data_IF_779302584021
#
_entry.id   IF_779302584021
#
_cell.length_a   1.000
_cell.length_b   1.000
_cell.length_c   1.000
_cell.angle_alpha   90.00
_cell.angle_beta   90.00
_cell.angle_gamma   90.00
#
_symmetry.space_group_name_H-M   'P 1'
#
loop_
_entity.id
_entity.type
_entity.pdbx_description
1 polymer ?
#
# COMPACT_ATOMS: atom_id res chain seq x y z
N UNK A 1 33.16 -2.19 -9.06
CA UNK A 1 34.05 -2.18 -8.12
C UNK A 1 33.95 -1.06 -7.14
N UNK A 2 33.21 -1.35 -6.32
CA UNK A 2 33.04 -0.54 -5.00
C UNK A 2 34.19 -0.18 -4.20
N UNK A 3 34.11 1.62 -4.45
CA UNK A 3 35.39 1.93 -3.52
C UNK A 3 34.94 1.59 -2.31
N UNK A 4 35.46 1.16 -1.62
CA UNK A 4 35.41 0.97 0.15
C UNK A 4 36.49 1.90 0.90
N UNK A 5 35.90 2.37 1.71
CA UNK A 5 36.19 3.53 2.88
C UNK A 5 37.69 3.25 3.37
N UNK A 6 38.64 3.83 3.12
CA UNK A 6 39.93 4.05 3.69
C UNK A 6 39.94 3.51 4.92
N UNK A 7 39.36 4.50 5.89
CA UNK A 7 39.13 4.53 7.17
C UNK A 7 38.17 3.13 8.13
N UNK A 8 37.67 2.05 6.71
CA UNK A 8 36.97 1.22 7.96
C UNK A 8 37.97 -0.01 9.08
N UNK A 9 37.57 -0.40 10.10
CA UNK A 9 37.64 -1.06 10.78
C UNK A 9 36.93 -2.51 10.58
N UNK A 10 37.60 -3.06 10.96
CA UNK A 10 36.91 -4.66 10.62
C UNK A 10 37.39 -5.39 12.10
N UNK A 11 36.30 -5.88 13.35
CA UNK A 11 36.36 -6.88 14.41
C UNK A 11 36.04 -8.18 13.61
N UNK A 12 37.30 -8.97 14.35
CA UNK A 12 37.00 -10.43 14.32
C UNK A 12 37.24 -10.70 15.96
N UNK A 13 36.67 -11.97 16.13
CA UNK A 13 36.85 -12.93 17.39
C UNK A 13 37.99 -12.40 18.47
N UNK A 14 39.05 -12.76 17.77
CA UNK A 14 40.39 -12.81 18.46
C UNK A 14 41.41 -11.30 17.98
N UNK A 15 40.43 -10.29 17.07
CA UNK A 15 41.65 -8.92 16.55
C UNK A 15 41.41 -7.76 16.04
N UNK A 16 41.05 -6.64 16.19
CA UNK A 16 40.90 -6.03 15.63
C UNK A 16 41.88 -5.38 14.44
N UNK A 17 41.05 -5.59 13.15
CA UNK A 17 41.50 -4.68 11.96
C UNK A 17 41.36 -3.69 11.55
N UNK A 18 42.62 -2.15 11.84
CA UNK A 18 42.41 -1.31 11.03
C UNK A 18 43.43 -1.16 9.66
N UNK A 19 42.50 -1.19 8.76
CA UNK A 19 42.83 -1.12 7.17
C UNK A 19 43.77 0.04 7.36
N UNK A 20 44.10 1.07 8.06
CA UNK A 20 45.56 1.88 7.93
C UNK A 20 46.36 1.34 8.84
N UNK A 21 46.11 0.36 10.11
CA UNK A 21 47.35 -0.29 10.24
C UNK A 21 48.28 -1.39 10.03
N UNK A 22 49.48 -1.37 10.34
CA UNK A 22 50.65 -2.12 9.55
C UNK A 22 50.25 -3.44 10.48
N UNK A 23 49.64 -3.37 11.76
CA UNK A 23 49.54 -5.12 12.22
C UNK A 23 48.09 -4.73 12.74
N UNK A 24 46.92 -6.00 13.13
CA UNK A 24 46.06 -6.35 13.61
C UNK A 24 46.47 -6.25 15.37
N UNK A 25 45.61 -5.59 15.96
CA UNK A 25 45.67 -5.29 17.28
C UNK A 25 44.89 -6.48 18.31
N UNK A 26 46.02 -7.12 19.36
CA UNK A 26 44.84 -7.89 19.83
C UNK A 26 43.93 -7.66 20.77
N UNK A 27 42.79 -7.96 20.95
CA UNK A 27 41.92 -7.33 21.98
C UNK A 27 42.53 -8.30 23.34
N UNK A 28 42.60 -7.24 24.09
CA UNK A 28 43.42 -6.94 25.75
C UNK A 28 41.95 -7.50 27.27
N UNK A 29 40.65 -6.92 26.22
CA UNK A 29 39.90 -7.25 27.32
C UNK A 29 38.44 -7.20 26.53
N UNK A 30 37.25 -8.02 27.29
CA UNK A 30 35.89 -8.31 26.66
C UNK A 30 34.72 -8.06 28.32
N UNK A 31 34.25 -6.94 27.99
CA UNK A 31 33.42 -7.07 29.12
C UNK A 31 32.27 -7.04 29.40
N UNK A 32 31.00 -7.22 30.25
CA UNK A 32 30.03 -7.20 30.61
C UNK A 32 28.83 -7.80 29.70
N UNK A 33 29.02 -8.26 27.77
CA UNK A 33 27.81 -8.45 27.13
C UNK A 33 28.58 -8.81 25.89
N UNK A 34 29.80 -8.88 26.00
CA UNK A 34 30.49 -9.14 24.47
C UNK A 34 30.82 -7.58 23.37
N UNK A 35 30.72 -6.71 24.11
CA UNK A 35 29.88 -4.85 23.17
C UNK A 35 31.48 -4.33 23.40
N UNK A 36 31.87 -4.66 24.87
CA UNK A 36 32.98 -3.59 24.93
C UNK A 36 34.60 -4.53 24.72
N UNK A 37 35.03 -3.73 23.75
CA UNK A 37 36.36 -4.11 23.06
C UNK A 37 37.05 -3.41 23.89
N UNK A 38 38.20 -3.91 24.36
CA UNK A 38 39.89 -3.12 24.80
C UNK A 38 40.77 -3.85 23.87
N UNK A 39 41.17 -2.75 23.16
CA UNK A 39 42.46 -3.74 21.98
C UNK A 39 44.05 -2.40 22.24
N UNK A 40 45.04 -3.06 22.21
CA UNK A 40 46.29 -2.10 22.38
C UNK A 40 46.97 -2.29 21.13
N UNK A 41 46.77 -1.55 20.26
CA UNK A 41 47.50 -1.45 19.14
C UNK A 41 48.89 -0.84 19.27
N UNK A 42 50.12 -1.14 20.23
CA UNK A 42 51.17 -1.14 20.46
C UNK A 42 51.43 -0.13 21.41
N UNK A 43 53.14 0.17 21.56
CA UNK A 43 53.08 0.55 23.01
C UNK A 43 52.65 1.87 23.61
N UNK A 44 51.58 2.71 23.14
CA UNK A 44 51.25 4.20 23.64
C UNK A 44 49.74 4.33 23.29
N UNK A 45 48.64 3.15 22.65
CA UNK A 45 47.73 3.45 22.71
C UNK A 45 46.66 2.49 23.11
N UNK A 46 45.89 2.38 23.56
CA UNK A 46 44.53 1.81 23.86
C UNK A 46 43.47 2.57 23.08
N UNK A 47 43.00 1.24 22.76
CA UNK A 47 41.71 1.77 21.80
C UNK A 47 40.24 1.30 22.86
N UNK A 48 39.26 1.85 23.31
CA UNK A 48 38.11 1.18 23.57
C UNK A 48 37.20 1.38 21.94
N UNK A 49 36.50 -0.26 21.89
CA UNK A 49 35.49 0.25 20.66
C UNK A 49 34.48 -0.89 21.29
N UNK A 50 33.28 0.50 21.45
CA UNK A 50 31.68 -0.15 21.38
C UNK A 50 30.99 -1.21 20.08
N UNK A 51 31.03 -1.86 20.65
CA UNK A 51 30.16 -2.74 19.02
C UNK A 51 28.69 -2.68 19.04
N UNK A 52 28.37 -1.55 18.73
CA UNK A 52 26.90 -1.65 17.61
C UNK A 52 26.74 -0.03 17.19
N UNK A 53 25.64 -0.39 16.63
CA UNK A 53 24.96 1.38 16.08
C UNK A 53 24.54 2.33 16.53
N UNK A 54 24.79 2.27 17.78
CA UNK A 54 24.52 3.80 18.65
C UNK A 54 25.66 4.39 19.38
N UNK A 55 26.32 4.21 19.36
CA UNK A 55 27.64 5.39 20.53
C UNK A 55 26.81 6.85 19.90
N UNK A 56 25.94 7.26 20.73
CA UNK A 56 25.46 8.70 20.76
C UNK A 56 26.06 9.71 20.36
N UNK A 57 26.36 10.70 20.17
CA UNK A 57 27.04 11.89 19.80
C UNK A 57 26.73 12.80 21.46
N UNK A 58 25.61 12.88 21.88
CA UNK A 58 25.69 12.74 23.11
C UNK A 58 26.82 12.07 24.27
N UNK A 59 26.92 10.93 24.65
CA UNK A 59 28.03 9.86 25.10
C UNK A 59 29.26 10.78 25.00
N UNK A 60 29.88 10.90 23.52
CA UNK A 60 31.27 11.93 23.10
C UNK A 60 31.22 13.12 23.79
N UNK A 61 30.04 13.59 23.80
CA UNK A 61 30.17 15.34 24.31
C UNK A 61 30.33 15.42 26.04
N UNK A 62 30.11 13.67 26.98
CA UNK A 62 30.14 14.23 28.05
C UNK A 62 31.76 13.58 28.55
N UNK A 63 32.62 13.02 27.50
CA UNK A 63 33.71 12.49 28.09
C UNK A 63 34.70 14.01 28.35
N UNK A 64 35.32 14.26 29.39
CA UNK A 64 36.20 15.62 29.68
C UNK A 64 37.27 15.88 28.88
N UNK A 65 37.13 14.95 27.58
CA UNK A 65 38.65 14.49 26.99
C UNK A 65 38.71 14.80 25.75
N UNK A 66 39.47 15.09 25.22
CA UNK A 66 39.91 15.59 23.63
C UNK A 66 39.62 14.09 22.75
N UNK A 67 37.98 13.64 22.80
CA UNK A 67 38.00 12.24 22.14
C UNK A 67 37.51 13.13 20.75
N UNK A 68 37.92 11.70 19.41
CA UNK A 68 38.25 11.88 17.93
C UNK A 68 36.68 10.92 17.63
N UNK A 69 35.76 11.10 17.40
CA UNK A 69 34.74 10.34 17.20
C UNK A 69 34.65 10.00 15.34
N UNK A 70 35.43 8.75 15.34
CA UNK A 70 35.43 8.29 14.05
C UNK A 70 34.03 6.99 13.77
N UNK A 71 33.46 7.25 12.33
CA UNK A 71 32.28 6.14 12.83
C UNK A 71 32.05 5.68 13.82
N UNK A 72 31.27 5.94 14.14
CA UNK A 72 30.48 5.41 15.76
C UNK A 72 31.67 4.71 16.57
N UNK A 73 32.82 5.38 17.04
CA UNK A 73 33.74 4.43 17.91
C UNK A 73 34.12 5.54 18.90
N UNK A 74 35.12 5.92 20.07
CA UNK A 74 35.39 6.68 20.88
C UNK A 74 36.54 6.18 21.10
N UNK A 75 37.74 6.89 21.14
CA UNK A 75 39.06 6.99 21.24
C UNK A 75 39.56 7.49 22.24
N UNK A 76 40.30 7.34 23.45
CA UNK A 76 40.61 7.91 24.20
C UNK A 76 42.11 7.54 25.35
N UNK A 77 42.48 8.09 25.52
CA UNK A 77 44.25 7.95 26.04
C UNK A 77 44.13 6.91 27.36
N UNK A 78 44.81 5.98 27.18
CA UNK A 78 45.24 4.89 28.19
C UNK A 78 44.60 5.30 29.85
N UNK A 79 45.46 6.31 30.32
CA UNK A 79 45.17 6.85 31.36
C UNK A 79 43.97 7.91 31.70
N UNK A 80 43.30 7.30 30.78
CA UNK A 80 41.27 7.72 31.09
C UNK A 80 40.49 6.55 31.04
N UNK A 81 41.12 5.23 30.10
CA UNK A 81 40.22 4.21 29.88
C UNK A 81 39.24 4.13 31.26
N UNK A 82 39.51 4.16 32.93
CA UNK A 82 38.88 3.13 33.69
C UNK A 82 37.52 4.43 33.83
N UNK A 83 37.63 6.08 33.81
CA UNK A 83 36.57 6.70 34.06
C UNK A 83 36.39 6.78 32.74
N UNK A 84 36.30 6.60 31.54
CA UNK A 84 35.32 6.72 30.74
C UNK A 84 34.81 4.88 30.33
N UNK A 85 34.89 4.15 30.88
CA UNK A 85 34.52 2.70 31.01
C UNK A 85 33.34 2.87 32.37
N UNK A 86 33.42 3.19 33.26
CA UNK A 86 32.62 3.65 34.37
C UNK A 86 30.94 4.52 33.61
N UNK A 87 31.62 5.65 32.64
CA UNK A 87 30.95 6.71 32.25
C UNK A 87 29.92 5.97 31.51
N UNK A 88 30.84 5.09 30.77
CA UNK A 88 29.89 4.39 29.36
C UNK A 88 28.85 3.40 29.94
N UNK A 89 28.95 2.56 31.22
CA UNK A 89 28.41 1.27 32.09
C UNK A 89 27.15 2.18 33.33
N UNK A 90 27.09 3.58 33.89
CA UNK A 90 26.32 4.42 34.03
C UNK A 90 25.58 4.80 33.18
N UNK A 91 26.06 5.20 31.81
CA UNK A 91 24.84 5.54 30.91
C UNK A 91 24.49 4.74 30.30
N UNK A 92 25.00 3.67 29.91
CA UNK A 92 24.28 1.82 30.00
C UNK A 92 23.01 1.89 30.75
N UNK A 93 23.47 1.51 31.91
CA UNK A 93 22.60 1.23 33.14
C UNK A 93 21.38 1.99 33.40
N UNK A 94 21.65 3.42 33.17
CA UNK A 94 20.24 4.71 33.16
C UNK A 94 19.54 4.70 32.17
N UNK A 95 19.23 4.17 31.22
CA UNK A 95 18.48 4.15 29.66
C UNK A 95 19.16 4.96 29.15
N UNK A 96 19.98 5.32 29.31
CA UNK A 96 20.46 6.38 28.13
C UNK A 96 20.81 6.23 26.79
N UNK A 97 20.64 4.93 26.33
CA UNK A 97 20.72 4.37 25.12
C UNK A 97 19.28 4.61 24.68
N UNK A 98 18.52 3.84 25.62
CA UNK A 98 16.80 4.05 25.04
C UNK A 98 16.30 5.33 24.85
N UNK A 99 16.76 6.64 25.93
CA UNK A 99 16.72 8.17 25.66
C UNK A 99 17.14 8.42 24.51
N UNK A 100 18.63 8.44 24.21
CA UNK A 100 19.23 8.57 22.67
C UNK A 100 18.26 8.08 21.66
N UNK A 101 17.90 6.88 21.55
CA UNK A 101 16.93 6.01 20.73
C UNK A 101 15.75 6.96 20.54
N UNK A 102 14.96 7.31 21.28
CA UNK A 102 13.45 8.10 21.74
C UNK A 102 14.06 9.19 21.04
N UNK A 103 14.98 9.79 21.24
CA UNK A 103 15.41 11.13 20.32
C UNK A 103 15.74 11.15 18.86
N UNK A 104 16.59 10.24 19.02
CA UNK A 104 16.28 10.27 16.83
C UNK A 104 15.22 9.47 16.51
N UNK A 105 14.38 8.86 17.00
CA UNK A 105 12.91 8.58 16.62
C UNK A 105 12.18 9.56 16.47
N UNK A 106 12.19 10.52 17.40
CA UNK A 106 11.52 11.60 17.38
C UNK A 106 11.79 12.85 16.05
N UNK A 107 13.36 12.85 16.58
CA UNK A 107 13.93 13.75 15.11
C UNK A 107 13.03 13.23 13.71
N UNK A 108 13.66 11.76 13.55
CA UNK A 108 12.93 11.05 12.19
C UNK A 108 11.61 11.54 11.64
N UNK A 109 10.57 11.46 13.00
CA UNK A 109 9.60 11.37 12.82
C UNK A 109 9.15 13.29 12.35
N UNK A 110 9.78 14.17 13.22
CA UNK A 110 9.59 15.35 13.19
C UNK A 110 10.28 16.06 11.57
N UNK A 111 11.17 15.18 10.93
CA UNK A 111 11.41 15.76 10.14
C UNK A 111 10.73 15.32 8.59
N UNK A 112 10.10 13.70 9.08
CA UNK A 112 9.15 13.26 7.67
C UNK A 112 7.56 14.45 7.65
N UNK A 113 6.91 15.15 9.08
CA UNK A 113 6.22 15.34 8.85
C UNK A 113 6.42 17.05 8.53
N UNK A 114 7.64 17.72 8.45
CA UNK A 114 8.21 18.66 7.62
C UNK A 114 7.98 18.24 5.95
N UNK A 115 8.80 17.23 5.53
CA UNK A 115 8.71 17.42 4.25
C UNK A 115 6.95 17.27 3.22
N UNK A 116 6.42 15.90 4.47
CA UNK A 116 5.15 16.00 4.05
C UNK A 116 4.23 17.09 4.16
N UNK A 117 4.60 18.04 4.91
CA UNK A 117 3.68 19.62 4.70
C UNK A 117 4.20 20.60 3.93
N UNK A 118 5.65 20.36 3.65
CA UNK A 118 6.35 20.99 2.39
C UNK A 118 5.71 20.41 1.35
N UNK A 119 5.73 19.01 0.73
CA UNK A 119 5.25 18.61 -0.19
C UNK A 119 3.36 18.47 -0.66
N UNK A 120 2.93 18.55 0.47
CA UNK A 120 1.16 19.18 0.46
C UNK A 120 1.57 20.76 0.22
N UNK A 121 1.87 21.70 0.62
CA UNK A 121 2.30 22.94 -0.01
C UNK A 121 2.53 23.09 -1.16
N UNK A 122 3.64 22.56 -1.88
CA UNK A 122 3.67 22.68 -3.42
C UNK A 122 2.63 21.49 -4.17
N UNK A 123 2.11 20.89 -3.64
CA UNK A 123 1.19 20.25 -4.47
C UNK A 123 0.04 21.24 -4.78
N UNK A 124 -0.58 22.00 -3.39
CA UNK A 124 -1.88 23.60 -3.93
C UNK A 124 -1.06 24.42 -4.81
N UNK A 125 0.21 24.58 -4.68
CA UNK A 125 0.79 25.51 -6.04
C UNK A 125 0.57 24.97 -7.22
N UNK A 126 0.80 23.39 -7.59
CA UNK A 126 0.60 23.19 -8.79
C UNK A 126 -0.64 23.08 -9.03
N UNK A 127 -1.29 23.21 -8.10
CA UNK A 127 -2.83 22.70 -8.38
C UNK A 127 -3.75 24.07 -8.87
N UNK A 128 -2.83 25.18 -8.28
CA UNK A 128 -3.57 26.52 -8.38
C UNK A 128 -2.89 26.65 -9.72
N UNK A 129 -1.82 26.47 -10.11
CA UNK A 129 -0.64 27.16 -11.84
C UNK A 129 -2.08 26.50 -12.44
N UNK A 130 -2.33 25.25 -11.89
CA UNK A 130 -2.85 24.02 -13.51
C UNK A 130 -4.38 24.66 -13.37
N UNK A 131 -5.01 24.82 -12.69
CA UNK A 131 -6.54 25.84 -12.61
C UNK A 131 -5.71 27.35 -13.01
N UNK A 132 -5.22 27.86 -12.83
CA UNK A 132 -4.69 29.20 -13.88
C UNK A 132 -4.58 29.19 -15.29
N UNK A 133 -3.64 27.94 -15.69
CA UNK A 133 -3.53 27.88 -17.13
C UNK A 133 -4.80 27.31 -17.96
N UNK A 134 -5.66 26.34 -17.03
CA UNK A 134 -6.97 26.47 -17.78
C UNK A 134 -7.65 27.46 -17.79
N UNK A 135 -8.22 28.58 -17.06
CA UNK A 135 -8.60 29.45 -17.34
C UNK A 135 -8.35 30.39 -18.05
N UNK A 136 -7.17 30.43 -18.49
CA UNK A 136 -6.14 31.34 -19.86
C UNK A 136 -6.89 30.61 -20.97
N UNK A 137 -6.76 29.28 -21.09
CA UNK A 137 -7.00 29.02 -21.84
C UNK A 137 -8.52 28.59 -22.78
N UNK A 138 -9.54 28.45 -21.63
CA UNK A 138 -10.81 28.93 -21.34
C UNK A 138 -11.27 30.07 -22.38
N UNK A 139 -10.15 30.96 -21.63
CA UNK A 139 -10.16 32.97 -21.88
C UNK A 139 -9.91 33.01 -23.39
N UNK A 140 -9.06 32.28 -24.08
CA UNK A 140 -8.30 32.34 -25.34
C UNK A 140 -9.35 31.76 -26.74
N UNK A 141 -10.31 30.34 -25.96
CA UNK A 141 -11.05 29.93 -26.57
C UNK A 141 -12.07 31.20 -26.93
N UNK A 142 -12.75 31.39 -25.86
CA UNK A 142 -14.06 32.45 -26.03
C UNK A 142 -13.82 33.37 -26.61
N UNK A 143 -12.56 34.10 -26.52
CA UNK A 143 -12.47 34.90 -27.39
C UNK A 143 -12.43 34.60 -29.06
N UNK A 144 -11.60 33.23 -29.42
CA UNK A 144 -12.39 32.73 -30.80
C UNK A 144 -13.02 32.96 -31.09
N UNK A 145 -14.11 32.34 -30.26
CA UNK A 145 -15.57 31.71 -30.42
C UNK A 145 -16.59 33.38 -30.76
N UNK A 146 -16.09 34.18 -30.14
CA UNK A 146 -16.86 35.36 -30.11
C UNK A 146 -16.35 36.08 -31.23
N UNK A 147 -14.60 36.20 -31.98
CA UNK A 147 -13.63 36.27 -33.25
C UNK A 147 -14.88 36.07 -34.45
N UNK A 148 -15.04 34.48 -34.35
CA UNK A 148 -15.74 33.51 -35.27
C UNK A 148 -17.44 33.98 -35.31
N UNK A 149 -17.80 34.14 -34.25
CA UNK A 149 -19.46 34.48 -34.28
C UNK A 149 -19.98 36.17 -34.78
N UNK A 150 -18.47 36.93 -34.59
CA UNK A 150 -18.56 38.22 -35.28
C UNK A 150 -18.43 38.00 -36.93
N UNK A 151 -17.54 37.16 -37.57
CA UNK A 151 -16.99 36.87 -38.71
C UNK A 151 -18.33 36.43 -39.54
N UNK A 152 -19.03 35.67 -38.91
CA UNK A 152 -19.92 34.49 -39.06
C UNK A 152 -20.78 35.22 -40.03
N UNK A 153 -21.81 36.59 -39.72
CA UNK A 153 -22.39 37.09 -40.72
C UNK A 153 -22.18 37.79 -42.19
N UNK A 154 -20.97 38.16 -42.17
CA UNK A 154 -19.77 38.30 -43.29
C UNK A 154 -19.76 37.62 -43.88
N UNK A 155 -19.09 36.13 -43.72
CA UNK A 155 -18.92 35.03 -43.89
C UNK A 155 -19.98 34.35 -44.64
N UNK A 156 -21.21 34.59 -43.97
CA UNK A 156 -22.10 33.81 -44.57
C UNK A 156 -22.53 34.75 -45.48
N UNK A 157 -22.81 36.00 -45.84
CA UNK A 157 -23.15 36.89 -46.52
C UNK A 157 -22.56 36.55 -47.79
N UNK A 158 -21.47 37.06 -48.19
CA UNK A 158 -20.65 35.78 -48.71
C UNK A 158 -20.86 35.00 -49.52
N UNK A 159 -21.15 33.87 -48.87
CA UNK A 159 -21.30 32.81 -48.72
C UNK A 159 -23.06 32.73 -49.73
N UNK A 160 -23.69 33.18 -49.92
CA UNK A 160 -24.96 33.59 -50.40
C UNK A 160 -24.96 34.52 -51.87
N UNK A 161 -24.53 35.04 -51.52
CA UNK A 161 -23.80 36.01 -52.87
C UNK A 161 -23.38 34.44 -54.02
N UNK A 162 -22.59 34.00 -53.31
CA UNK A 162 -21.63 33.16 -54.40
C UNK A 162 -22.75 31.86 -54.56
N UNK A 163 -23.32 31.15 -53.80
CA UNK A 163 -24.17 30.80 -54.07
C UNK A 163 -25.32 30.80 -54.60
N UNK A 164 -25.85 32.09 -54.97
CA UNK A 164 -26.83 32.46 -55.77
C UNK A 164 -26.22 32.53 -57.80
N UNK A 165 -24.81 32.39 -57.92
CA UNK A 165 -24.54 32.06 -59.11
C UNK A 165 -24.37 30.77 -59.75
N UNK A 166 -24.46 30.15 -58.61
CA UNK A 166 -23.43 28.27 -59.42
C UNK A 166 -25.55 27.48 -58.92
N UNK A 167 -25.60 26.69 -59.89
CA UNK A 167 -26.65 25.64 -59.95
C UNK A 167 -26.71 24.55 -59.05
N UNK A 168 -27.15 24.59 -57.35
CA UNK A 168 -26.45 23.94 -56.62
C UNK A 168 -26.60 22.42 -56.70
N UNK A 169 -25.30 21.97 -57.31
CA UNK A 169 -24.99 20.90 -56.93
C UNK A 169 -24.96 20.37 -55.39
N UNK A 170 -25.65 19.77 -55.06
CA UNK A 170 -25.34 19.35 -53.33
C UNK A 170 -24.15 18.68 -52.96
N UNK A 171 -22.61 19.00 -53.02
CA UNK A 171 -21.55 18.26 -53.01
C UNK A 171 -21.37 18.30 -51.20
N UNK A 172 -22.83 18.60 -50.58
CA UNK A 172 -22.69 19.13 -49.32
C UNK A 172 -21.91 18.70 -48.10
N UNK A 173 -21.92 17.06 -48.86
CA UNK A 173 -21.09 15.74 -47.29
C UNK A 173 -19.95 15.95 -47.97
N UNK A 174 -19.49 16.01 -48.59
CA UNK A 174 -17.71 15.68 -48.93
C UNK A 174 -17.27 16.36 -50.27
N UNK A 175 -17.37 17.74 -50.69
CA UNK A 175 -17.08 18.72 -51.61
C UNK A 175 -16.99 19.89 -51.30
N UNK A 176 -16.58 21.24 -52.11
CA UNK A 176 -17.02 22.11 -51.75
C UNK A 176 -16.06 22.82 -53.81
N UNK A 177 -16.68 24.02 -53.96
CA UNK A 177 -16.18 24.94 -54.82
C UNK A 177 -15.02 25.67 -54.51
N UNK A 178 -13.43 25.80 -55.13
CA UNK A 178 -12.63 27.10 -54.52
C UNK A 178 -13.05 28.25 -55.40
N UNK A 179 -12.48 29.40 -55.01
CA UNK A 179 -12.80 30.43 -55.55
C UNK A 179 -12.06 30.81 -57.59
N UNK A 180 -11.23 29.18 -57.62
CA UNK A 180 -10.72 29.39 -58.63
C UNK A 180 -11.84 28.44 -60.30
N UNK A 181 -12.89 27.99 -59.11
CA UNK A 181 -13.67 27.13 -59.75
C UNK A 181 -13.54 25.35 -59.70
N UNK A 182 -12.44 25.24 -58.84
CA UNK A 182 -12.14 24.21 -58.95
C UNK A 182 -12.96 23.02 -58.06
N UNK A 183 -13.29 22.31 -57.77
CA UNK A 183 -14.00 21.48 -57.00
C UNK A 183 -12.90 20.09 -55.92
N UNK A 184 -13.42 20.55 -54.80
CA UNK A 184 -12.75 19.62 -53.78
C UNK A 184 -13.38 18.91 -53.56
N UNK A 185 -13.13 17.70 -53.34
CA UNK A 185 -13.55 16.41 -52.51
C UNK A 185 -13.19 15.71 -51.57
N UNK A 186 -13.27 16.00 -50.57
CA UNK A 186 -12.78 15.35 -49.31
C UNK A 186 -13.61 13.87 -48.69
N UNK A 187 -13.00 12.43 -48.27
CA UNK A 187 -13.97 11.67 -48.26
C UNK A 187 -12.87 10.53 -47.20
N UNK A 188 -13.77 9.81 -46.51
CA UNK A 188 -13.20 8.97 -46.05
C UNK A 188 -12.09 7.89 -46.94
N UNK A 189 -10.88 7.67 -46.37
CA UNK A 189 -9.70 6.90 -47.24
C UNK A 189 -10.40 5.71 -47.94
N UNK A 190 -11.67 5.54 -47.83
CA UNK A 190 -11.82 4.12 -48.70
C UNK A 190 -11.24 3.95 -50.20
N UNK A 191 -10.50 2.58 -50.76
CA UNK A 191 -9.84 2.48 -51.77
C UNK A 191 -10.73 2.61 -52.95
N UNK A 192 -12.17 2.39 -52.37
CA UNK A 192 -13.07 2.17 -53.64
C UNK A 192 -13.25 3.67 -54.19
N UNK A 193 -13.27 5.00 -53.36
CA UNK A 193 -13.82 6.46 -53.18
C UNK A 193 -12.69 6.58 -54.11
N UNK A 194 -11.29 6.33 -53.57
CA UNK A 194 -10.01 6.93 -54.04
C UNK A 194 -10.24 6.72 -55.43
N UNK A 195 -10.57 5.11 -55.70
CA UNK A 195 -10.47 4.65 -56.69
C UNK A 195 -11.05 5.53 -58.37
N UNK A 196 -12.58 5.74 -57.96
CA UNK A 196 -13.28 6.43 -58.35
C UNK A 196 -12.83 8.25 -58.91
N UNK A 197 -12.26 8.97 -57.47
CA UNK A 197 -11.69 10.31 -57.71
C UNK A 197 -10.90 10.35 -58.36
N UNK A 198 -9.47 8.82 -58.32
CA UNK A 198 -8.36 8.67 -59.24
C UNK A 198 -8.75 8.82 -61.17
N UNK A 199 -9.72 8.31 -60.79
CA UNK A 199 -10.59 7.86 -62.31
C UNK A 199 -11.17 9.28 -63.16
N UNK A 200 -11.24 11.02 -62.10
CA UNK A 200 -11.63 11.91 -63.04
C UNK A 200 -10.55 12.81 -63.65
N UNK A 201 -10.88 12.65 -64.68
CA UNK A 201 -10.01 14.26 -65.80
C UNK A 201 -8.87 14.51 -64.78
N UNK A 202 -7.97 14.92 -64.24
CA UNK A 202 -7.21 16.11 -64.47
C UNK A 202 -6.79 16.08 -62.54
N UNK A 203 -7.86 15.20 -61.88
CA UNK A 203 -8.02 14.87 -60.61
C UNK A 203 -6.55 14.49 -59.91
N UNK A 204 -6.21 15.13 -58.73
CA UNK A 204 -5.11 15.90 -58.35
C UNK A 204 -5.21 15.49 -56.69
N UNK A 205 -4.60 14.58 -56.04
CA UNK A 205 -4.74 14.53 -54.25
C UNK A 205 -3.78 15.57 -53.96
N UNK A 206 -4.55 16.55 -52.82
CA UNK A 206 -3.93 17.96 -52.09
C UNK A 206 -3.46 17.24 -50.56
N UNK A 207 -2.12 17.14 -50.55
CA UNK A 207 -1.65 16.55 -48.89
C UNK A 207 -2.08 17.83 -47.82
N UNK A 208 -1.84 19.04 -48.49
CA UNK A 208 -1.82 20.21 -47.34
C UNK A 208 -3.47 20.17 -46.85
N UNK A 209 -4.56 20.35 -47.70
CA UNK A 209 -5.54 20.30 -47.57
C UNK A 209 -6.68 18.91 -47.61
N UNK A 210 -5.82 17.86 -47.56
CA UNK A 210 -6.13 16.84 -47.36
C UNK A 210 -7.75 16.12 -48.66
N UNK A 211 -7.70 16.80 -49.59
CA UNK A 211 -8.90 16.85 -50.27
C UNK A 211 -8.31 16.12 -51.60
N UNK A 212 -9.29 15.95 -52.62
CA UNK A 212 -9.07 15.95 -54.15
C UNK A 212 -9.34 17.02 -54.73
N UNK A 213 -8.77 17.47 -55.34
CA UNK A 213 -8.87 18.72 -56.44
C UNK A 213 -9.06 17.87 -57.64
N UNK A 214 -10.58 18.68 -58.76
CA UNK A 214 -10.80 18.44 -59.74
C UNK A 214 -11.24 19.68 -60.42
N UNK A 215 -10.43 19.71 -61.70
CA UNK A 215 -10.76 21.05 -62.53
C UNK A 215 -12.18 21.49 -62.77
N UNK A 216 -12.34 22.22 -62.93
CA UNK A 216 -13.74 22.60 -63.74
C UNK A 216 -14.07 22.03 -64.90
N UNK A 217 -13.70 21.58 -66.17
CA UNK A 217 -13.49 21.49 -67.26
C UNK A 217 -13.90 19.61 -66.90
N UNK A 218 -13.89 19.27 -65.79
CA UNK A 218 -14.49 17.51 -65.58
C UNK A 218 -15.23 18.07 -64.95
N UNK A 219 -16.31 18.69 -64.47
CA UNK A 219 -17.69 18.89 -63.87
C UNK A 219 -18.49 17.99 -64.47
N UNK A 220 -18.77 17.37 -65.69
CA UNK A 220 -19.68 16.69 -66.05
C UNK A 220 -19.31 15.10 -65.56
N UNK A 221 -17.70 14.71 -65.27
CA UNK A 221 -17.58 13.57 -64.67
C UNK A 221 -17.44 13.07 -63.58
N UNK A 222 -17.75 14.48 -62.81
CA UNK A 222 -17.83 14.81 -61.02
C UNK A 222 -19.39 14.33 -61.06
N UNK A 223 -20.05 14.75 -61.69
CA UNK A 223 -21.76 14.49 -61.00
C UNK A 223 -22.27 13.32 -61.72
N UNK A 224 -21.59 12.74 -62.89
CA UNK A 224 -21.92 11.25 -63.18
C UNK A 224 -21.34 10.58 -62.23
N UNK A 225 -20.29 10.54 -61.21
CA UNK A 225 -19.69 9.96 -60.09
C UNK A 225 -20.39 9.98 -58.61
N UNK A 226 -21.29 11.43 -58.77
CA UNK A 226 -21.12 11.65 -56.93
C UNK A 226 -21.93 10.55 -56.47
N UNK A 227 -23.10 10.07 -57.52
CA UNK A 227 -24.44 9.28 -56.85
C UNK A 227 -23.27 8.20 -56.41
N UNK A 228 -22.52 7.82 -56.95
CA UNK A 228 -21.52 6.36 -56.75
C UNK A 228 -20.47 6.67 -55.64
N UNK A 229 -19.85 7.93 -55.39
CA UNK A 229 -19.04 8.35 -54.34
C UNK A 229 -20.06 8.22 -52.91
N UNK A 230 -21.21 8.83 -53.27
CA UNK A 230 -22.38 8.75 -52.00
C UNK A 230 -22.90 7.39 -51.58
N UNK A 231 -22.81 6.66 -52.63
CA UNK A 231 -23.08 5.12 -51.96
C UNK A 231 -22.38 4.27 -51.67
N UNK A 232 -20.77 4.71 -52.05
CA UNK A 232 -19.55 3.85 -51.11
C UNK A 232 -19.37 4.52 -50.31
N UNK A 233 -19.63 5.78 -49.89
CA UNK A 233 -19.57 6.62 -48.67
C UNK A 233 -20.63 6.07 -47.75
N UNK A 234 -21.68 5.94 -47.96
CA UNK A 234 -23.16 5.37 -47.45
C UNK A 234 -22.76 4.16 -46.74
N UNK A 235 -22.27 2.63 -47.87
CA UNK A 235 -21.62 1.95 -47.17
C UNK A 235 -20.68 1.71 -46.12
N UNK A 236 -19.15 2.58 -46.41
CA UNK A 236 -17.98 2.71 -45.65
C UNK A 236 -18.45 3.31 -43.78
N UNK A 237 -19.82 4.47 -44.30
CA UNK A 237 -20.44 4.50 -43.01
C UNK A 237 -21.07 3.79 -42.05
N UNK A 238 -21.89 2.89 -42.95
CA UNK A 238 -22.19 1.68 -42.38
C UNK A 238 -21.53 0.77 -41.77
N UNK A 239 -20.61 -0.16 -42.40
CA UNK A 239 -19.51 -0.51 -41.95
C UNK A 239 -18.81 0.08 -40.23
N UNK A 240 -17.82 1.42 -40.42
CA UNK A 240 -17.76 1.81 -39.30
C UNK A 240 -18.59 1.66 -38.03
N UNK A 241 -19.86 2.75 -38.55
CA UNK A 241 -21.17 2.22 -37.87
C UNK A 241 -21.43 0.45 -36.95
N UNK A 242 -21.29 -0.03 -37.54
CA UNK A 242 -21.32 -2.07 -37.50
C UNK A 242 -20.42 -2.40 -36.87
N UNK A 243 -18.71 -2.21 -37.14
CA UNK A 243 -17.53 -2.10 -36.41
C UNK A 243 -18.03 -1.84 -35.04
N UNK A 244 -17.95 -0.81 -34.91
CA UNK A 244 -18.13 0.30 -33.24
C UNK A 244 -19.12 -0.38 -32.94
N UNK A 245 -20.57 -0.95 -33.42
CA UNK A 245 -21.55 -1.50 -32.63
C UNK A 245 -20.56 -2.84 -31.93
N UNK A 246 -20.71 -3.92 -32.35
CA UNK A 246 -19.58 -4.99 -32.62
C UNK A 246 -18.75 -4.86 -31.19
N UNK A 247 -18.39 -4.10 -31.55
CA UNK A 247 -16.58 -3.66 -30.58
C UNK A 247 -17.17 -3.11 -29.40
N UNK A 248 -18.74 -2.24 -29.10
CA UNK A 248 -19.20 -1.62 -27.96
C UNK A 248 -19.88 -3.38 -27.29
N UNK A 249 -20.31 -3.84 -28.18
CA UNK A 249 -21.31 -4.94 -27.65
C UNK A 249 -20.13 -6.02 -27.44
N UNK A 250 -19.00 -6.58 -27.31
CA UNK A 250 -17.81 -7.43 -26.87
C UNK A 250 -17.01 -6.36 -25.86
N UNK A 251 -16.68 -5.47 -25.97
CA UNK A 251 -16.80 -4.47 -24.80
C UNK A 251 -17.56 -4.74 -23.68
N UNK A 252 -19.06 -4.68 -23.83
CA UNK A 252 -20.23 -4.93 -22.68
C UNK A 252 -20.27 -6.17 -22.00
N UNK A 253 -19.91 -7.23 -23.05
CA UNK A 253 -19.72 -8.63 -22.60
C UNK A 253 -18.83 -9.25 -21.65
N UNK A 254 -17.65 -8.36 -22.55
CA UNK A 254 -16.67 -8.14 -21.34
C UNK A 254 -16.51 -7.57 -20.05
N UNK A 255 -17.04 -6.64 -20.01
CA UNK A 255 -16.79 -6.15 -18.48
C UNK A 255 -18.48 -6.55 -17.75
N UNK A 256 -19.35 -7.10 -18.10
CA UNK A 256 -20.50 -7.90 -17.79
C UNK A 256 -19.86 -9.49 -17.38
N UNK A 257 -18.91 -9.97 -17.99
CA UNK A 257 -18.29 -11.33 -17.01
C UNK A 257 -17.38 -10.98 -15.91
N UNK A 258 -16.86 -9.89 -16.07
CA UNK A 258 -15.85 -9.56 -15.10
C UNK A 258 -16.76 -8.63 -13.99
N UNK A 259 -17.92 -8.00 -14.27
CA UNK A 259 -18.91 -7.73 -13.04
C UNK A 259 -19.86 -8.98 -12.63
N UNK A 260 -19.46 -10.14 -13.16
CA UNK A 260 -20.15 -11.44 -12.75
C UNK A 260 -18.87 -12.09 -11.68
N UNK A 261 -18.24 -11.65 -11.74
CA UNK A 261 -16.41 -12.29 -11.44
C UNK A 261 -15.95 -11.60 -9.87
N UNK A 262 -16.63 -10.44 -9.51
CA UNK A 262 -16.43 -9.99 -8.54
C UNK A 262 -17.79 -10.00 -7.73
N UNK A 263 -16.85 -9.86 -6.02
CA UNK A 263 -18.38 -9.31 -5.20
C UNK A 263 -17.90 -7.91 -4.17
N UNK A 264 -18.47 -7.27 -4.01
CA UNK A 264 -17.82 -5.99 -3.25
C UNK A 264 -18.26 -6.43 -1.54
N UNK A 265 -16.83 -6.02 -0.87
CA UNK A 265 -16.56 -5.88 0.31
C UNK A 265 -15.87 -4.65 0.91
N UNK A 266 -16.32 -4.75 2.37
CA UNK A 266 -15.25 -3.88 3.12
C UNK A 266 -14.34 -3.86 2.87
N UNK A 267 -13.18 -2.91 2.78
CA UNK A 267 -11.71 -2.75 2.83
C UNK A 267 -10.60 -3.58 3.56
N UNK A 268 -11.43 -2.76 5.24
CA UNK A 268 -10.93 -3.62 6.41
C UNK A 268 -10.82 -5.03 6.58
N UNK A 269 -11.98 -5.55 6.13
CA UNK A 269 -12.58 -6.94 5.90
C UNK A 269 -12.10 -7.82 4.45
N UNK A 270 -11.55 -7.11 3.36
CA UNK A 270 -11.33 -7.73 2.14
C UNK A 270 -10.22 -8.40 2.40
N UNK A 271 -10.65 -9.58 1.82
CA UNK A 271 -9.76 -10.97 2.04
C UNK A 271 -8.70 -10.62 1.14
N UNK A 272 -7.13 -11.58 1.45
CA UNK A 272 -6.04 -11.47 0.75
C UNK A 272 -6.36 -11.80 -0.48
N UNK A 273 -5.58 -11.12 -1.96
CA UNK A 273 -5.49 -12.32 -3.19
C UNK A 273 -4.49 -13.28 -2.59
N UNK A 274 -4.80 -14.21 -3.15
CA UNK A 274 -4.34 -15.44 -3.32
C UNK A 274 -5.05 -16.55 -2.10
N UNK A 275 -6.41 -15.56 -1.43
CA UNK A 275 -6.74 -16.95 -0.71
C UNK A 275 -8.14 -16.99 -1.06
N UNK A 276 -8.54 -19.08 -0.46
CA UNK A 276 -10.06 -19.28 -0.85
C UNK A 276 -11.18 -18.87 0.13
N UNK A 277 -11.92 -18.06 -0.18
CA UNK A 277 -13.03 -17.73 0.68
C UNK A 277 -14.29 -18.37 0.48
N UNK A 278 -15.75 -18.13 0.94
CA UNK A 278 -16.67 -18.84 0.50
C UNK A 278 -17.74 -17.08 0.08
N UNK A 279 -18.03 -16.87 -0.93
CA UNK A 279 -19.14 -16.17 -1.48
C UNK A 279 -20.18 -16.94 -1.58
N UNK A 280 -21.47 -16.21 -1.10
CA UNK A 280 -22.65 -17.29 -0.87
C UNK A 280 -22.91 -18.94 -0.91
N UNK A 281 -21.78 -19.10 0.02
CA UNK A 281 -21.79 -20.40 0.70
C UNK A 281 -20.14 -21.12 -0.68
N UNK A 282 -20.40 -20.63 -1.50
CA UNK A 282 -19.72 -21.03 -2.46
C UNK A 282 -18.00 -20.68 -2.71
N UNK A 283 -17.08 -21.61 -2.54
CA UNK A 283 -15.61 -21.46 -2.50
C UNK A 283 -15.34 -21.11 -3.59
N UNK A 284 -14.51 -19.80 -3.90
CA UNK A 284 -13.68 -19.08 -4.75
C UNK A 284 -12.83 -18.32 -4.04
N UNK A 285 -11.69 -18.51 -5.89
CA UNK A 285 -10.21 -17.81 -4.98
C UNK A 285 -10.19 -16.67 -5.76
N UNK A 286 -9.88 -15.81 -4.17
CA UNK A 286 -9.46 -14.08 -4.65
C UNK A 286 -8.11 -14.15 -5.78
N UNK A 287 -8.49 -13.24 -6.85
CA UNK A 287 -7.21 -13.35 -7.66
C UNK A 287 -6.74 -12.28 -7.06
N UNK A 288 -7.30 -10.83 -7.33
CA UNK A 288 -7.21 -9.60 -6.96
C UNK A 288 -8.10 -8.54 -6.14
N UNK A 289 -7.48 -7.36 -5.47
CA UNK A 289 -8.30 -6.16 -5.18
C UNK A 289 -9.10 -5.25 -6.16
N UNK A 290 -9.77 -4.83 -6.05
CA UNK A 290 -10.05 -3.65 -7.36
C UNK A 290 -9.47 -2.14 -6.34
N UNK A 291 -9.48 -1.00 -7.04
CA UNK A 291 -9.22 0.36 -6.06
C UNK A 291 -10.27 0.71 -4.86
N UNK A 292 -9.59 0.33 -3.71
CA UNK A 292 -11.06 0.93 -2.86
C UNK A 292 -11.79 2.29 -3.08
N UNK A 293 -12.92 2.55 -2.69
CA UNK A 293 -13.85 3.88 -3.04
C UNK A 293 -14.67 3.85 -1.86
N UNK A 294 -15.26 5.11 -1.20
CA UNK A 294 -16.05 4.92 -0.40
C UNK A 294 -17.43 4.78 -0.86
N UNK A 295 -18.39 4.29 -0.26
CA UNK A 295 -19.93 4.07 -0.18
C UNK A 295 -20.60 4.86 -0.13
N UNK A 296 -21.03 5.19 -1.86
CA UNK A 296 -21.96 6.82 -1.73
C UNK A 296 -23.04 6.86 -0.70
N UNK A 297 -23.85 8.49 -0.57
CA UNK A 297 -24.70 8.69 0.12
C UNK A 297 -26.10 8.75 -0.95
N UNK A 298 -26.13 7.49 -1.82
CA UNK A 298 -27.23 7.39 -2.74
C UNK A 298 -28.29 6.57 -1.91
N UNK A 299 -28.39 6.08 -0.94
CA UNK A 299 -29.53 5.40 -0.07
C UNK A 299 -29.85 3.96 -0.78
N UNK A 300 -28.84 3.40 -1.30
CA UNK A 300 -28.67 1.84 -1.98
C UNK A 300 -27.97 0.88 -1.07
N UNK A 301 -27.19 1.81 0.02
CA UNK A 301 -26.50 1.29 0.66
C UNK A 301 -27.07 1.27 2.38
N UNK A 302 -26.93 0.32 3.35
CA UNK A 302 -27.34 0.40 4.85
C UNK A 302 -26.39 1.56 4.85
N UNK A 303 -27.40 2.01 5.98
CA UNK A 303 -26.49 3.50 6.70
C UNK A 303 -25.71 3.00 7.09
N UNK A 304 -25.17 1.61 8.58
CA UNK A 304 -24.16 1.85 8.97
C UNK A 304 -22.78 1.68 7.71
N UNK A 305 -23.06 1.72 6.63
CA UNK A 305 -22.21 1.33 5.53
C UNK A 305 -21.52 2.68 4.76
N UNK A 306 -22.43 3.34 4.82
CA UNK A 306 -22.49 5.01 4.40
C UNK A 306 -20.91 5.68 4.74
N UNK A 307 -19.94 5.91 3.85
CA UNK A 307 -18.93 6.41 4.09
C UNK A 307 -18.01 6.06 4.63
N UNK A 308 -17.95 4.49 4.85
CA UNK A 308 -16.84 3.35 5.15
C UNK A 308 -16.70 3.02 3.81
N UNK A 309 -15.38 2.48 3.58
CA UNK A 309 -14.38 2.24 2.23
C UNK A 309 -14.40 0.69 2.09
N UNK A 310 -14.82 0.64 0.51
CA UNK A 310 -15.68 -0.89 -0.29
C UNK A 310 -14.34 -1.07 -1.38
N UNK A 311 -14.31 -2.07 -1.25
CA UNK A 311 -13.48 -2.77 -2.49
C UNK A 311 -13.77 -4.11 -3.49
N UNK A 312 -14.14 -3.98 -4.69
CA UNK A 312 -14.50 -4.82 -5.27
C UNK A 312 -13.26 -6.27 -5.46
N UNK A 313 -13.67 -7.57 -4.62
CA UNK A 313 -12.96 -8.43 -4.61
C UNK A 313 -13.12 -9.60 -6.06
N UNK A 314 -12.23 -9.33 -6.87
CA UNK A 314 -11.88 -10.33 -8.11
C UNK A 314 -11.88 -11.75 -8.02
N UNK A 315 -12.20 -12.91 -8.48
CA UNK A 315 -12.76 -13.52 -7.95
C UNK A 315 -12.42 -14.85 -9.72
N UNK A 316 -11.82 -16.29 -9.20
CA UNK A 316 -12.74 -17.23 -10.21
C UNK A 316 -13.05 -18.63 -9.18
N UNK A 317 -13.40 -19.63 -9.70
CA UNK A 317 -13.54 -20.58 -9.22
C UNK A 317 -12.48 -21.60 -8.59
N UNK A 318 -12.58 -21.35 -7.53
CA UNK A 318 -11.62 -22.51 -6.59
C UNK A 318 -11.35 -23.85 -7.50
N UNK A 319 -10.20 -23.97 -7.32
CA UNK A 319 -9.59 -25.32 -7.80
C UNK A 319 -10.41 -26.77 -6.44
N UNK A 320 -10.20 -27.95 -6.68
CA UNK A 320 -10.71 -28.81 -5.75
C UNK A 320 -9.38 -28.72 -4.64
N UNK A 321 -7.95 -29.02 -4.93
CA UNK A 321 -7.37 -28.37 -4.11
C UNK A 321 -7.68 -27.26 -3.12
N UNK A 322 -7.93 -26.75 -3.21
CA UNK A 322 -8.06 -25.24 -2.81
C UNK A 322 -9.41 -24.98 -2.01
N UNK A 323 -10.10 -26.10 -2.39
CA UNK A 323 -11.42 -26.02 -1.47
C UNK A 323 -11.53 -27.22 -0.25
N UNK A 324 -10.55 -28.48 -1.04
CA UNK A 324 -10.37 -29.30 0.23
C UNK A 324 -9.53 -28.59 1.25
N UNK A 325 -8.59 -27.53 1.35
CA UNK A 325 -7.53 -27.09 2.09
C UNK A 325 -8.41 -26.05 3.06
N UNK A 326 -9.40 -25.27 2.18
CA UNK A 326 -10.33 -24.35 2.71
C UNK A 326 -11.02 -25.52 3.72
N UNK A 327 -11.66 -26.44 3.33
CA UNK A 327 -12.74 -27.15 4.38
C UNK A 327 -11.87 -27.45 5.95
N UNK A 328 -10.41 -27.72 5.39
CA UNK A 328 -9.57 -28.30 6.01
C UNK A 328 -9.35 -27.37 7.36
N UNK A 329 -9.44 -26.25 6.78
CA UNK A 329 -9.27 -25.19 7.67
C UNK A 329 -10.41 -24.96 8.53
N UNK A 330 -11.20 -24.90 7.73
CA UNK A 330 -12.60 -24.52 8.24
C UNK A 330 -13.07 -25.10 9.63
N UNK A 331 -13.16 -26.69 8.84
CA UNK A 331 -13.41 -28.18 10.41
C UNK A 331 -12.05 -27.58 11.33
N UNK A 332 -10.96 -26.88 11.49
CA UNK A 332 -10.03 -27.05 12.21
C UNK A 332 -10.73 -25.57 12.92
N UNK A 333 -11.04 -24.63 12.38
CA UNK A 333 -11.54 -23.38 13.45
C UNK A 333 -12.35 -23.75 13.66
N UNK A 334 -13.25 -24.35 13.41
CA UNK A 334 -14.36 -24.99 13.82
C UNK A 334 -13.95 -25.76 15.52
N UNK A 335 -13.34 -26.64 15.16
CA UNK A 335 -13.08 -27.59 16.27
C UNK A 335 -12.03 -26.39 17.30
N UNK A 336 -11.51 -25.33 17.01
CA UNK A 336 -10.55 -24.42 17.88
C UNK A 336 -11.62 -23.59 18.52
N UNK A 337 -12.52 -23.31 18.07
CA UNK A 337 -13.67 -22.86 18.15
C UNK A 337 -14.33 -23.50 19.22
N UNK A 338 -14.72 -24.49 19.41
CA UNK A 338 -15.50 -25.56 20.77
C UNK A 338 -14.55 -25.66 21.74
N UNK A 339 -13.03 -26.14 20.82
CA UNK A 339 -12.25 -26.35 22.61
C UNK A 339 -12.41 -24.89 23.08
N UNK A 340 -12.14 -23.61 22.63
CA UNK A 340 -12.56 -22.08 23.32
C UNK A 340 -13.62 -22.00 23.75
N UNK A 341 -14.87 -22.71 23.23
CA UNK A 341 -15.90 -22.66 24.01
C UNK A 341 -16.29 -23.04 25.18
N UNK A 342 -15.83 -24.97 24.95
CA UNK A 342 -15.78 -25.43 26.40
C UNK A 342 -14.39 -24.70 27.23
N UNK A 343 -13.57 -24.67 27.35
CA UNK A 343 -12.56 -23.81 28.20
C UNK A 343 -13.86 -22.48 28.70
N UNK A 344 -13.75 -21.85 27.75
CA UNK A 344 -14.52 -20.49 28.12
C UNK A 344 -16.16 -20.92 29.24
N UNK A 345 -16.76 -21.85 28.74
CA UNK A 345 -17.84 -22.22 29.80
C UNK A 345 -16.88 -22.54 31.28
N UNK A 346 -16.25 -23.25 31.07
CA UNK A 346 -15.34 -23.57 32.65
C UNK A 346 -14.83 -22.48 33.53
N UNK A 347 -14.19 -21.29 32.83
CA UNK A 347 -14.31 -20.53 33.43
C UNK A 347 -15.09 -19.41 34.05
N UNK A 348 -15.68 -19.04 33.26
CA UNK A 348 -17.57 -18.71 33.75
C UNK A 348 -18.20 -19.34 34.87
N UNK A 349 -18.23 -21.01 34.98
CA UNK A 349 -18.75 -21.19 36.06
C UNK A 349 -18.42 -20.68 37.38
N UNK A 350 -19.51 -20.21 38.53
CA UNK A 350 -19.24 -19.93 39.86
C UNK A 350 -18.48 -21.14 40.43
N UNK A 351 -17.35 -20.97 41.07
CA UNK A 351 -16.19 -21.91 41.91
C UNK A 351 -16.54 -21.11 43.75
N UNK A 352 -15.78 -22.04 44.27
CA UNK A 352 -15.69 -21.63 45.69
C UNK A 352 -14.33 -20.63 45.26
N UNK A 353 -14.83 -19.05 46.34
CA UNK A 353 -13.86 -18.28 46.45
C UNK A 353 -12.51 -18.52 47.42
N UNK A 354 -11.29 -18.50 47.08
CA UNK A 354 -10.54 -18.90 48.12
C UNK A 354 -9.59 -17.72 47.81
N UNK A 355 -9.38 -17.19 48.81
CA UNK A 355 -8.40 -15.66 48.66
C UNK A 355 -7.06 -16.96 49.02
N UNK A 356 -6.13 -16.51 47.66
CA UNK A 356 -5.29 -17.81 47.73
C UNK A 356 -3.61 -17.12 47.93
N UNK A 357 -3.55 -16.14 47.81
CA UNK A 357 -2.50 -15.14 48.19
C UNK A 357 -1.41 -15.55 47.07
N UNK A 358 -0.78 -16.71 46.76
CA UNK A 358 0.16 -17.43 46.02
C UNK A 358 -0.54 -17.80 45.14
N UNK A 359 -0.13 -18.27 43.73
CA UNK A 359 -0.14 -19.26 42.70
C UNK A 359 0.04 -20.83 43.40
N UNK A 360 -1.04 -21.88 43.69
CA UNK A 360 -0.92 -22.71 43.67
C UNK A 360 -0.15 -23.80 43.59
N UNK A 361 0.78 -24.98 44.58
CA UNK A 361 1.75 -25.75 43.78
C UNK A 361 0.26 -26.66 42.64
N UNK A 362 1.32 -27.16 41.71
CA UNK A 362 0.33 -27.70 40.54
C UNK A 362 0.94 -27.60 38.86
N UNK A 363 -0.12 -28.53 38.22
CA UNK A 363 0.48 -27.91 37.03
C UNK A 363 -0.13 -27.22 36.40
N UNK A 364 0.04 -25.72 35.60
CA UNK A 364 -0.21 -25.17 35.04
C UNK A 364 -1.13 -25.62 33.50
N UNK A 365 -2.18 -25.97 33.83
CA UNK A 365 -3.02 -26.51 32.22
C UNK A 365 -3.83 -25.55 31.65
N UNK A 366 -3.58 -23.99 32.08
CA UNK A 366 -3.93 -23.24 31.14
C UNK A 366 -3.15 -21.42 31.81
N UNK A 367 -2.86 -20.94 30.69
CA UNK A 367 -1.86 -19.88 30.94
C UNK A 367 -2.09 -18.78 29.98
N UNK A 368 -3.23 -17.47 30.42
CA UNK A 368 -3.97 -16.47 29.51
C UNK A 368 -2.74 -14.92 29.90
N UNK A 369 -1.90 -15.02 29.07
CA UNK A 369 -1.44 -13.52 28.90
C UNK A 369 -2.23 -12.73 28.34
N UNK A 370 -2.96 -12.17 28.68
CA UNK A 370 -4.13 -10.86 28.15
C UNK A 370 -3.68 -9.65 28.08
N UNK A 371 -2.55 -9.55 27.49
CA UNK A 371 -1.65 -8.33 27.10
C UNK A 371 -1.69 -7.10 27.42
N UNK A 372 -2.09 -6.98 28.29
CA UNK A 372 -2.47 -5.28 29.17
C UNK A 372 -1.02 -5.53 30.31
N UNK A 373 -0.12 -4.91 30.30
CA UNK A 373 1.14 -4.69 31.09
C UNK A 373 0.48 -5.23 32.51
N UNK A 374 1.00 -6.12 33.49
CA UNK A 374 0.81 -6.93 34.59
C UNK A 374 -0.50 -7.57 35.24
N UNK A 375 -1.32 -7.66 33.96
CA UNK A 375 -2.60 -8.74 34.46
C UNK A 375 -2.61 -10.54 33.41
N UNK A 376 -2.46 -11.30 34.61
CA UNK A 376 -2.08 -12.93 33.92
C UNK A 376 -2.72 -13.57 34.39
N UNK A 377 -3.66 -14.83 34.06
CA UNK A 377 -4.73 -15.61 34.62
C UNK A 377 -4.44 -17.04 34.41
N UNK A 378 -4.36 -17.46 35.20
CA UNK A 378 -3.99 -19.42 35.25
C UNK A 378 -4.60 -20.05 35.66
N UNK A 379 -5.04 -21.71 34.96
CA UNK A 379 -5.69 -22.24 35.70
C UNK A 379 -4.54 -23.60 36.29
N UNK A 380 -4.87 -23.88 37.05
CA UNK A 380 -3.57 -24.89 38.04
C UNK A 380 -4.21 -26.24 38.41
N UNK A 381 -4.31 -27.21 38.17
CA UNK A 381 -4.20 -28.68 38.56
C UNK A 381 -3.46 -28.85 39.80
N UNK A 382 -4.41 -28.87 40.90
CA UNK A 382 -3.76 -29.38 42.48
C UNK A 382 -2.68 -30.05 41.91
N UNK A 383 -1.83 -30.96 42.71
CA UNK A 383 -0.76 -31.89 42.99
C UNK A 383 -2.06 -33.27 43.07
N UNK A 384 -3.07 -33.11 44.10
CA UNK A 384 -3.79 -34.05 44.22
C UNK A 384 -5.05 -34.54 42.94
N UNK A 385 -4.84 -34.04 41.85
CA UNK A 385 -5.86 -33.73 40.71
C UNK A 385 -6.95 -33.40 40.97
N UNK A 386 -7.45 -33.06 42.11
CA UNK A 386 -8.95 -32.57 42.85
C UNK A 386 -9.04 -31.03 41.68
N UNK A 387 -8.69 -30.17 42.10
CA UNK A 387 -8.88 -28.76 41.79
C UNK A 387 -8.41 -28.37 40.76
N UNK A 388 -9.17 -27.41 39.99
CA UNK A 388 -8.50 -26.37 39.04
C UNK A 388 -8.85 -25.07 39.68
N UNK A 389 -7.29 -24.77 39.96
CA UNK A 389 -7.60 -23.24 40.94
C UNK A 389 -7.75 -22.18 39.53
N UNK A 390 -8.26 -21.22 39.41
CA UNK A 390 -8.55 -20.37 38.65
C UNK A 390 -7.88 -19.25 39.41
N UNK A 391 -6.83 -18.38 38.60
CA UNK A 391 -6.06 -17.34 39.68
C UNK A 391 -5.85 -16.12 38.80
N UNK A 392 -6.45 -15.32 38.94
CA UNK A 392 -6.08 -13.91 38.20
C UNK A 392 -5.07 -12.93 39.18
N UNK A 393 -3.70 -12.71 38.46
CA UNK A 393 -2.80 -11.76 38.86
C UNK A 393 -2.86 -10.83 38.39
N UNK A 394 -3.56 -9.55 39.61
CA UNK A 394 -3.66 -8.53 39.05
C UNK A 394 -1.93 -7.52 39.02
N UNK A 395 -1.35 -6.87 38.79
CA UNK A 395 0.17 -6.41 38.47
C UNK A 395 -0.22 -5.05 38.51
N UNK A 396 -1.67 -4.32 38.31
CA UNK A 396 -1.41 -3.09 38.62
C UNK A 396 -0.36 -2.23 39.43
N UNK A 397 -0.01 -1.41 39.31
CA UNK A 397 0.93 -0.14 39.83
C UNK A 397 0.60 -0.50 41.48
N UNK A 398 -0.64 -0.37 41.86
CA UNK A 398 -0.81 -0.37 43.34
C UNK A 398 -0.99 -1.72 44.15
N UNK A 399 -1.37 -2.69 43.55
CA UNK A 399 -1.25 -4.56 43.51
C UNK A 399 0.08 -4.90 44.03
N UNK A 400 1.10 -4.00 43.19
CA UNK A 400 1.96 -4.57 42.99
C UNK A 400 3.05 -4.39 44.77
N UNK A 401 2.69 -3.19 45.34
CA UNK A 401 2.89 -3.01 46.89
C UNK A 401 2.07 -4.33 47.15
N UNK A 402 0.64 -4.65 47.78
CA UNK A 402 0.56 -5.75 47.76
C UNK A 402 1.57 -7.02 47.90
N UNK A 403 1.56 -7.57 47.05
CA UNK A 403 2.45 -8.46 47.17
C UNK A 403 3.55 -8.10 48.03
N UNK A 404 4.43 -7.10 47.79
CA UNK A 404 5.51 -6.43 49.09
C UNK A 404 5.15 -6.95 50.46
N UNK A 405 3.83 -6.35 51.01
CA UNK A 405 3.36 -5.66 51.94
C UNK A 405 2.57 -6.82 52.87
N UNK A 406 1.72 -7.83 51.96
CA UNK A 406 0.71 -8.78 52.25
C UNK A 406 1.21 -10.19 51.23
N UNK A 407 1.42 -10.07 50.44
CA UNK A 407 1.93 -11.43 49.78
C UNK A 407 0.58 -11.87 48.85
N UNK A 408 -0.62 -11.12 48.86
CA UNK A 408 -1.62 -11.29 47.80
C UNK A 408 -1.96 -10.39 47.01
N UNK A 409 -1.28 -10.93 45.86
CA UNK A 409 -1.68 -10.29 44.48
C UNK A 409 -2.79 -11.66 43.54
N UNK A 410 -2.53 -12.27 44.15
CA UNK A 410 -3.49 -13.86 43.33
C UNK A 410 -4.58 -14.09 44.19
N UNK A 411 -5.54 -13.49 43.30
CA UNK A 411 -7.07 -13.72 43.48
C UNK A 411 -7.81 -15.25 42.74
N UNK A 412 -8.34 -15.78 43.55
CA UNK A 412 -8.81 -17.27 42.73
C UNK A 412 -10.05 -17.80 42.99
N UNK A 413 -10.19 -18.94 42.57
CA UNK A 413 -11.49 -19.51 43.02
C UNK A 413 -11.20 -21.38 42.74
N UNK A 414 -11.68 -22.11 43.13
CA UNK A 414 -11.57 -23.05 42.43
C UNK A 414 -13.14 -24.14 42.20
N UNK A 415 -12.70 -25.06 41.65
CA UNK A 415 -13.52 -26.09 40.65
C UNK A 415 -13.17 -27.35 40.68
N UNK A 416 -14.18 -28.57 40.88
CA UNK A 416 -13.67 -29.93 40.97
C UNK A 416 -13.09 -30.16 39.77
N UNK A 417 -12.10 -30.68 39.78
CA UNK A 417 -10.88 -31.13 38.72
C UNK A 417 -11.76 -32.47 38.03
N UNK A 418 -12.45 -32.57 36.83
CA UNK A 418 -13.11 -33.42 35.73
C UNK A 418 -11.96 -34.03 35.00
N UNK A 419 -11.89 -35.00 34.65
CA UNK A 419 -10.82 -35.27 33.43
C UNK A 419 -11.42 -34.24 31.99
N UNK A 420 -12.45 -34.41 31.60
CA UNK A 420 -13.11 -33.33 30.74
C UNK A 420 -12.72 -32.44 30.68
N UNK A 421 -12.85 -31.23 31.93
CA UNK A 421 -12.35 -29.85 32.14
C UNK A 421 -11.03 -29.62 32.09
N UNK A 422 -9.80 -30.70 32.34
CA UNK A 422 -8.43 -30.37 32.82
C UNK A 422 -8.40 -30.63 31.25
N UNK A 423 -9.04 -31.41 30.59
CA UNK A 423 -8.07 -32.35 28.68
C UNK A 423 -8.71 -30.45 28.41
N UNK A 424 -9.91 -29.96 28.65
CA UNK A 424 -10.20 -28.43 27.68
C UNK A 424 -9.77 -27.49 28.03
N UNK A 425 -9.20 -27.43 29.03
CA UNK A 425 -8.09 -26.59 29.19
C UNK A 425 -6.74 -26.53 29.09
N UNK A 426 -6.02 -27.87 29.02
CA UNK A 426 -5.11 -28.03 28.21
C UNK A 426 -5.28 -27.99 26.65
N UNK A 427 -6.12 -28.55 26.05
CA UNK A 427 -6.71 -27.76 24.53
C UNK A 427 -6.46 -26.69 24.24
N UNK A 428 -6.94 -25.74 25.05
CA UNK A 428 -7.26 -24.59 25.20
C UNK A 428 -5.77 -23.86 25.11
N UNK A 429 -5.01 -24.22 26.23
CA UNK A 429 -3.74 -23.59 26.30
C UNK A 429 -2.72 -23.67 24.67
N UNK A 430 -2.96 -25.26 24.76
CA UNK A 430 -1.96 -25.46 23.05
C UNK A 430 -2.73 -24.70 21.86
N UNK A 431 -4.04 -24.44 21.87
CA UNK A 431 -4.33 -23.54 20.96
C UNK A 431 -3.63 -22.39 21.07
N UNK A 432 -3.66 -21.58 22.48
CA UNK A 432 -3.18 -20.07 22.13
C UNK A 432 -1.77 -20.44 22.10
N UNK A 433 -0.87 -21.49 22.17
CA UNK A 433 0.17 -21.41 21.73
C UNK A 433 1.25 -21.56 20.59
N UNK A 434 -0.36 -22.00 19.41
CA UNK A 434 -0.06 -21.78 18.04
C UNK A 434 -0.52 -20.56 17.52
N UNK A 435 -1.74 -19.88 18.03
CA UNK A 435 -1.87 -18.68 17.42
C UNK A 435 -0.73 -17.56 18.27
#
# INVERSE_FOLDING_TARGET
MSFRDPDSIIVTDTEILIRSAAQPAPIVERRLDGRLLVAEPGKKSRWLVLDRAIVPVALAKRLPIHTKVVLERIVVPTEHLASVVTLVEEWAAGGGAERAAARTSAGRKAAATRKAKAEAAASEVRAAEAKARQAAADAEAYARLQAWNAAWPALKAACVETAAMSPRISFSRWGGVKPDGQFTVRTPYADRIVTVLRGLPGSRWDPTSRCWIVPASAQPSVLASVSRINALSDEVDAHIVATKRAEAEAQRARQAEIDRRRFLVRHDRAPRPGTVVRDGGTPVFVTDLGRPFRAPDDGLWNPEEEGELFVYAYFRAATPDEVAALEASETQAKADRQVAQAAGAILREPGEIVEVGTVPAGEIILDDHRGLSGTRDWCVLSEDGRWIWRCEYRGLDGDTWGNFALGYNTRGDRIEATPERVASLRAENERRKRT
#
